data_IF_504827991967
#
_entry.id   IF_504827991967
#
_cell.length_a   1.000
_cell.length_b   1.000
_cell.length_c   1.000
_cell.angle_alpha   90.00
_cell.angle_beta   90.00
_cell.angle_gamma   90.00
#
_symmetry.space_group_name_H-M   'P 1'
#
loop_
_entity.id
_entity.type
_entity.pdbx_description
1 polymer ?
#
# COMPACT_ATOMS: atom_id res chain seq x y z
N UNK A 1 -8.42 36.96 -5.31
CA UNK A 1 -9.43 36.08 -5.98
C UNK A 1 -9.82 34.81 -5.73
N UNK A 2 -10.07 33.73 -5.24
CA UNK A 2 -9.39 32.57 -5.19
C UNK A 2 -10.37 31.85 -6.43
N UNK A 3 -11.14 32.89 -6.98
CA UNK A 3 -12.27 31.94 -8.10
C UNK A 3 -11.71 31.93 -9.42
N UNK A 4 -10.64 32.12 -9.89
CA UNK A 4 -10.05 31.89 -11.15
C UNK A 4 -10.19 30.32 -11.53
N UNK A 5 -10.05 30.69 -13.00
CA UNK A 5 -10.07 28.99 -14.02
C UNK A 5 -8.71 28.73 -13.62
N UNK A 6 -7.93 28.77 -13.16
CA UNK A 6 -6.72 28.03 -12.41
C UNK A 6 -6.65 27.77 -11.20
N UNK A 7 -7.09 27.97 -10.44
CA UNK A 7 -7.52 27.80 -8.93
C UNK A 7 -8.85 26.82 -9.18
N UNK A 8 -9.57 26.95 -9.79
CA UNK A 8 -10.33 25.53 -10.15
C UNK A 8 -10.02 24.69 -10.50
N UNK A 9 -9.26 24.68 -11.50
CA UNK A 9 -8.53 23.87 -11.97
C UNK A 9 -7.05 22.97 -11.31
N UNK A 10 -6.79 23.75 -10.30
CA UNK A 10 -6.11 23.54 -9.19
C UNK A 10 -6.69 22.73 -8.25
N UNK A 11 -8.01 23.09 -7.75
CA UNK A 11 -8.87 22.06 -6.72
C UNK A 11 -9.62 20.98 -7.64
N UNK A 12 -9.82 20.92 -8.81
CA UNK A 12 -9.96 19.73 -9.25
C UNK A 12 -8.65 18.79 -9.28
N UNK A 13 -7.81 19.00 -9.49
CA UNK A 13 -6.49 18.01 -9.66
C UNK A 13 -5.85 17.63 -8.27
N UNK A 14 -6.54 18.67 -7.68
CA UNK A 14 -6.09 18.13 -5.68
C UNK A 14 -7.01 17.19 -5.34
N UNK A 15 -8.35 16.95 -5.73
CA UNK A 15 -9.46 16.47 -5.74
C UNK A 15 -8.96 14.66 -6.27
N UNK A 16 -8.57 15.22 -7.37
CA UNK A 16 -7.94 13.57 -8.57
C UNK A 16 -7.10 12.92 -7.22
N UNK A 17 -6.38 13.66 -7.30
CA UNK A 17 -5.10 13.32 -6.62
C UNK A 17 -5.71 12.56 -4.98
N UNK A 18 -6.59 13.38 -4.11
CA UNK A 18 -6.48 12.81 -3.09
C UNK A 18 -7.58 10.96 -3.47
N UNK A 19 -8.20 11.36 -4.28
CA UNK A 19 -9.04 9.94 -4.16
C UNK A 19 -7.96 9.01 -4.71
N UNK A 20 -7.17 9.15 -5.87
CA UNK A 20 -6.35 8.54 -6.09
C UNK A 20 -5.05 7.92 -5.05
N UNK A 21 -4.37 8.57 -4.27
CA UNK A 21 -4.05 8.48 -2.96
C UNK A 21 -4.76 7.62 -1.58
N UNK A 22 -6.10 7.64 -1.94
CA UNK A 22 -6.85 6.92 -1.24
C UNK A 22 -6.99 5.54 -1.18
N UNK A 23 -7.15 5.59 -2.74
CA UNK A 23 -6.96 3.90 -3.66
C UNK A 23 -5.87 3.30 -3.72
N UNK A 24 -4.71 3.84 -3.34
CA UNK A 24 -3.57 3.25 -2.75
C UNK A 24 -3.47 2.68 -1.37
N UNK A 25 -4.38 3.62 -0.92
CA UNK A 25 -3.75 3.95 0.80
C UNK A 25 -4.49 1.98 1.14
N UNK A 26 -5.69 2.05 0.41
CA UNK A 26 -6.67 1.26 0.88
C UNK A 26 -6.16 -0.18 0.19
N UNK A 27 -5.32 -0.27 -1.06
CA UNK A 27 -5.00 -1.64 -1.62
C UNK A 27 -3.79 -1.69 -0.96
N UNK A 28 -3.25 -0.77 -0.62
CA UNK A 28 -2.07 -1.19 0.90
C UNK A 28 -2.50 -2.17 1.92
N UNK A 29 -3.41 -1.24 2.55
CA UNK A 29 -4.25 -2.34 3.80
C UNK A 29 -4.39 -3.54 3.53
N UNK A 30 -5.25 -3.65 2.34
CA UNK A 30 -6.11 -4.81 2.49
C UNK A 30 -4.84 -6.12 1.87
N UNK A 31 -3.83 -5.80 0.84
CA UNK A 31 -2.56 -6.30 0.98
C UNK A 31 -2.23 -7.02 2.23
N UNK A 32 -1.55 -5.94 2.96
CA UNK A 32 -0.61 -6.42 4.78
C UNK A 32 -2.28 -7.04 4.98
N UNK A 33 -3.91 -7.29 5.15
CA UNK A 33 -4.32 -7.75 5.81
C UNK A 33 -4.53 -9.11 5.60
N UNK A 34 -4.23 -9.71 3.61
CA UNK A 34 -4.04 -10.73 3.24
C UNK A 34 -3.31 -11.70 3.63
N UNK A 35 -1.93 -10.69 3.53
CA UNK A 35 -0.62 -12.30 4.23
C UNK A 35 -0.78 -12.56 5.82
N UNK A 36 -1.62 -11.23 6.23
CA UNK A 36 -1.82 -11.31 8.33
C UNK A 36 -2.93 -12.39 8.65
N UNK A 37 -3.76 -12.66 7.83
CA UNK A 37 -5.06 -13.35 7.53
C UNK A 37 -4.35 -14.84 7.32
N UNK A 38 -3.50 -14.80 6.35
CA UNK A 38 -2.75 -16.46 5.82
C UNK A 38 -1.93 -16.74 6.96
N UNK A 39 -1.23 -15.67 7.52
CA UNK A 39 -0.37 -15.96 8.71
C UNK A 39 -0.75 -16.95 9.78
N UNK A 40 -2.31 -16.09 10.33
CA UNK A 40 -2.92 -16.50 11.22
C UNK A 40 -3.48 -17.96 10.89
N UNK A 41 -4.28 -17.87 9.81
CA UNK A 41 -4.97 -19.82 9.38
C UNK A 41 -3.58 -20.78 9.33
N UNK A 42 -2.42 -20.44 9.69
CA UNK A 42 -1.10 -21.48 9.36
C UNK A 42 -1.18 -21.85 8.01
N UNK A 43 -1.28 -21.29 7.15
CA UNK A 43 -1.07 -21.16 5.43
C UNK A 43 -0.19 -20.68 5.24
N UNK A 44 1.06 -21.67 5.19
CA UNK A 44 2.27 -21.08 4.55
C UNK A 44 2.14 -20.73 2.82
N UNK A 45 1.92 -21.46 2.01
CA UNK A 45 1.65 -21.13 0.90
C UNK A 45 1.15 -20.13 0.62
N UNK A 46 -0.42 -19.69 1.05
CA UNK A 46 -1.65 -19.09 0.76
C UNK A 46 -0.57 -17.89 1.22
N UNK A 47 -0.15 -17.50 2.40
CA UNK A 47 0.95 -16.57 2.81
C UNK A 47 1.99 -16.20 1.96
N UNK A 48 2.61 -17.12 1.03
CA UNK A 48 3.77 -16.80 0.59
C UNK A 48 3.66 -16.15 -1.23
N UNK A 49 2.11 -16.50 -1.42
CA UNK A 49 0.96 -16.06 -2.27
C UNK A 49 0.75 -14.36 -2.28
N UNK A 50 0.18 -14.72 -0.76
CA UNK A 50 -0.19 -13.42 -0.77
C UNK A 50 0.92 -12.34 -0.20
N UNK A 51 2.22 -12.74 0.35
CA UNK A 51 3.41 -11.79 0.10
C UNK A 51 3.91 -11.31 -0.70
N UNK A 52 4.14 -12.06 -1.97
CA UNK A 52 4.19 -11.76 -3.56
C UNK A 52 3.44 -10.51 -3.93
N UNK A 53 2.26 -10.51 -4.02
CA UNK A 53 1.12 -9.67 -4.58
C UNK A 53 1.59 -7.88 -3.66
N UNK A 54 1.31 -8.64 -2.09
CA UNK A 54 1.84 -7.13 -1.71
C UNK A 54 2.93 -6.81 -1.58
N UNK A 55 4.51 -7.11 -1.41
CA UNK A 55 5.29 -6.44 -2.02
C UNK A 55 5.27 -5.68 -3.36
N UNK A 56 4.69 -5.94 -4.24
CA UNK A 56 4.22 -5.45 -5.15
C UNK A 56 3.60 -4.06 -5.54
N UNK A 57 1.96 -4.04 -4.37
CA UNK A 57 1.51 -2.99 -3.49
C UNK A 57 2.38 -2.32 -2.92
N UNK A 58 2.89 -2.65 -1.95
CA UNK A 58 4.18 -2.19 -0.80
C UNK A 58 5.47 -1.13 -1.87
N UNK A 59 5.72 -1.62 -2.77
CA UNK A 59 6.35 -1.09 -3.43
C UNK A 59 6.07 0.65 -4.27
N UNK A 60 4.88 0.10 -5.02
CA UNK A 60 3.90 1.32 -6.00
C UNK A 60 3.95 2.18 -5.14
N UNK A 61 3.28 2.00 -3.78
CA UNK A 61 2.91 2.82 -2.53
C UNK A 61 4.25 3.58 -1.96
N UNK A 62 5.18 3.09 -1.93
CA UNK A 62 6.50 3.69 -1.64
C UNK A 62 6.97 4.64 -3.18
N UNK A 63 7.08 4.27 -4.24
CA UNK A 63 7.36 4.99 -5.36
C UNK A 63 6.44 6.10 -5.36
N UNK A 64 5.06 6.04 -5.38
CA UNK A 64 4.32 7.23 -5.41
C UNK A 64 4.34 8.27 -3.66
N UNK A 65 5.16 8.24 -3.03
CA UNK A 65 5.24 8.70 -2.05
C UNK A 65 4.50 8.80 -0.79
N UNK A 66 3.35 7.73 -1.04
CA UNK A 66 2.31 7.58 0.24
C UNK A 66 3.08 6.52 1.84
N UNK A 67 3.78 6.49 1.39
CA UNK A 67 4.87 5.71 2.28
C UNK A 67 6.09 5.84 2.20
N UNK A 68 6.84 6.05 3.66
CA UNK A 68 8.46 6.18 3.89
C UNK A 68 8.92 4.95 2.95
N UNK A 69 10.01 4.96 2.48
CA UNK A 69 10.84 3.37 1.77
C UNK A 69 11.36 3.05 2.34
N UNK A 70 11.52 3.77 3.98
CA UNK A 70 12.06 2.69 4.99
C UNK A 70 11.24 1.91 5.37
N UNK A 71 9.95 2.61 5.85
CA UNK A 71 8.74 2.03 6.01
C UNK A 71 8.22 0.53 5.22
N UNK A 72 8.11 0.78 3.93
CA UNK A 72 7.78 0.12 2.69
C UNK A 72 9.14 -1.26 2.96
N UNK A 73 10.25 -1.20 3.61
CA UNK A 73 11.24 -2.04 3.68
C UNK A 73 10.97 -3.04 4.47
N UNK A 74 10.54 -2.33 5.78
CA UNK A 74 10.95 -2.83 7.37
C UNK A 74 9.15 -3.91 7.41
N UNK A 75 8.30 -3.72 6.61
CA UNK A 75 7.13 -4.07 6.00
C UNK A 75 7.38 -5.26 5.37
N UNK A 76 8.28 -5.48 4.29
CA UNK A 76 8.82 -6.37 3.72
C UNK A 76 9.50 -7.65 4.81
N UNK A 77 10.60 -7.11 5.28
CA UNK A 77 11.14 -7.69 6.11
C UNK A 77 10.57 -8.75 7.10
N UNK A 78 9.78 -7.63 7.42
CA UNK A 78 8.96 -8.25 8.91
C UNK A 78 8.43 -9.07 8.09
N UNK A 79 7.29 -9.09 7.65
CA UNK A 79 5.86 -10.23 6.72
C UNK A 79 6.85 -11.29 6.22
N UNK A 80 8.39 -11.15 5.49
CA UNK A 80 8.98 -12.30 5.33
C UNK A 80 9.16 -13.61 6.63
N UNK A 81 10.47 -12.71 7.32
CA UNK A 81 10.37 -13.21 8.76
C UNK A 81 9.35 -13.80 9.51
N UNK A 82 8.21 -13.56 9.49
CA UNK A 82 6.99 -14.05 9.81
C UNK A 82 6.32 -15.25 8.90
N UNK A 83 6.50 -15.25 7.98
CA UNK A 83 6.32 -16.81 6.90
C UNK A 83 7.73 -17.41 7.02
N UNK A 84 8.60 -17.23 7.14
CA UNK A 84 9.84 -18.15 7.21
C UNK A 84 9.71 -18.96 8.47
N UNK A 85 8.60 -18.61 9.47
CA UNK A 85 9.07 -18.97 10.67
C UNK A 85 7.91 -20.12 11.14
N UNK A 86 6.64 -19.92 9.80
CA UNK A 86 6.09 -20.50 9.53
C UNK A 86 6.26 -22.31 9.34
#
# INVERSE_FOLDING_TARGET
>A
MANTAQSKKRARQAETHRQRNAGYRAMFRTSLKKVLTAISAGNKDEATTAYKAAVSVIDKTSNKGLIHKNKAARYKSRLNTRIHAM
#
